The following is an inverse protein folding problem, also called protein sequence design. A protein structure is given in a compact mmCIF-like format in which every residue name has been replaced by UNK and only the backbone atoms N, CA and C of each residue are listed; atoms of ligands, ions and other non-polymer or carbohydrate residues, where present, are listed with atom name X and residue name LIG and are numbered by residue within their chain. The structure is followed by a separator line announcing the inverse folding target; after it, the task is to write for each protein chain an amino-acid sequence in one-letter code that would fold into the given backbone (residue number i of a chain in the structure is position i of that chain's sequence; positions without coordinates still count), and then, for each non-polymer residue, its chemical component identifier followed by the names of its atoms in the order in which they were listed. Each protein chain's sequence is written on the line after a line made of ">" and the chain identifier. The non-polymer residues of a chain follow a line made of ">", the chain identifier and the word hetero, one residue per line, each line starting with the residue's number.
data_IF_113190126228
#
_entry.id   IF_113190126228
#
_cell.length_a   1.000
_cell.length_b   1.000
_cell.length_c   1.000
_cell.angle_alpha   90.00
_cell.angle_beta   90.00
_cell.angle_gamma   90.00
#
_symmetry.space_group_name_H-M   'P 1'
#
loop_
_entity.id
_entity.type
_entity.pdbx_description
1 polymer ?
#
# COMPACT_ATOMS: atom_id res chain seq x y z
N UNK A 1 11.62 -41.31 41.73
CA UNK A 1 10.81 -40.01 42.14
C UNK A 1 9.51 -39.74 41.17
N UNK A 2 8.43 -39.05 42.28
CA UNK A 2 7.21 -38.91 41.71
C UNK A 2 6.80 -37.61 41.18
N UNK A 3 7.01 -37.20 40.03
CA UNK A 3 5.39 -36.49 40.20
C UNK A 3 4.65 -36.80 38.67
N UNK A 4 3.42 -36.72 38.84
CA UNK A 4 2.00 -36.69 38.40
C UNK A 4 1.84 -35.63 38.19
N UNK A 5 1.26 -34.98 36.65
CA UNK A 5 0.39 -34.01 36.79
C UNK A 5 -0.48 -34.09 35.36
N UNK A 6 -1.53 -35.18 35.72
CA UNK A 6 -2.86 -35.48 34.77
C UNK A 6 -3.56 -33.80 34.84
N UNK A 7 -3.78 -33.32 34.10
CA UNK A 7 -4.89 -32.24 33.69
C UNK A 7 -5.75 -33.06 32.48
N UNK A 8 -6.77 -33.54 33.29
CA UNK A 8 -7.96 -33.89 31.99
C UNK A 8 -8.80 -32.60 31.77
N UNK A 9 -9.10 -31.93 30.69
CA UNK A 9 -10.27 -30.83 30.79
C UNK A 9 -11.01 -31.52 29.78
N UNK A 10 -12.36 -31.30 30.22
CA UNK A 10 -13.03 -32.07 29.63
C UNK A 10 -13.96 -30.77 28.23
N UNK A 11 -14.20 -31.66 27.21
CA UNK A 11 -15.03 -31.12 26.15
C UNK A 11 -15.98 -30.31 26.32
N UNK A 12 -16.94 -29.55 25.89
CA UNK A 12 -17.85 -29.61 25.11
C UNK A 12 -17.48 -29.67 23.86
N UNK A 13 -18.65 -30.99 23.21
CA UNK A 13 -18.90 -31.38 21.87
C UNK A 13 -19.98 -30.18 21.72
N UNK A 14 -19.98 -29.46 20.83
CA UNK A 14 -21.63 -28.57 20.31
C UNK A 14 -22.46 -29.63 18.98
N UNK A 15 -23.01 -29.65 19.31
CA UNK A 15 -23.55 -30.28 18.34
C UNK A 15 -24.89 -29.17 17.57
N UNK A 16 -24.74 -28.81 16.49
CA UNK A 16 -25.69 -28.48 15.91
C UNK A 16 -25.85 -28.40 14.39
N UNK A 17 -26.98 -28.90 14.54
CA UNK A 17 -27.38 -29.47 12.71
C UNK A 17 -27.86 -28.64 12.21
N UNK A 18 -28.09 -29.59 10.72
CA UNK A 18 -28.80 -29.62 9.76
C UNK A 18 -29.89 -27.99 9.03
N UNK A 19 -28.84 -28.73 7.29
CA UNK A 19 -29.86 -28.35 6.41
C UNK A 19 -30.10 -26.49 5.64
N UNK A 20 -29.53 -26.58 4.49
CA UNK A 20 -29.88 -26.20 3.77
C UNK A 20 -28.67 -26.23 2.37
N UNK A 21 -28.96 -26.89 1.45
CA UNK A 21 -28.47 -26.78 -0.24
C UNK A 21 -28.93 -25.49 -0.41
N UNK A 22 -27.97 -24.94 -0.98
CA UNK A 22 -27.70 -23.37 -1.74
C UNK A 22 -26.37 -23.28 -2.46
N UNK A 23 -26.21 -23.83 -3.31
CA UNK A 23 -25.16 -23.51 -4.69
C UNK A 23 -25.15 -21.77 -4.72
N UNK A 24 -24.01 -21.21 -4.75
CA UNK A 24 -23.28 -19.54 -4.94
C UNK A 24 -22.32 -19.70 -4.29
N UNK A 25 -21.80 -19.40 -5.56
CA UNK A 25 -20.02 -19.20 -5.85
C UNK A 25 -19.69 -17.46 -4.78
N UNK A 26 -19.27 -17.73 -3.91
CA UNK A 26 -18.51 -16.56 -2.94
C UNK A 26 -17.07 -16.60 -2.57
N UNK A 27 -16.64 -15.47 -3.18
CA UNK A 27 -15.08 -15.52 -2.94
C UNK A 27 -14.57 -15.10 -1.55
N UNK A 28 -13.40 -15.90 -1.50
CA UNK A 28 -12.72 -15.77 -0.09
C UNK A 28 -12.65 -13.89 0.32
N UNK A 29 -13.22 -13.64 1.42
CA UNK A 29 -13.56 -12.19 1.98
C UNK A 29 -11.98 -12.13 2.64
N UNK A 30 -11.50 -10.60 1.25
CA UNK A 30 -10.29 -10.14 1.91
C UNK A 30 -11.52 -9.53 3.22
N UNK A 31 -10.53 -9.49 4.32
CA UNK A 31 -10.89 -9.15 5.84
C UNK A 31 -9.88 -8.14 5.89
N UNK A 32 -10.16 -6.73 5.47
CA UNK A 32 -9.46 -5.58 5.81
C UNK A 32 -9.99 -4.18 6.65
N UNK A 33 -9.51 -4.05 7.82
CA UNK A 33 -10.25 -2.60 8.46
C UNK A 33 -10.34 -2.03 8.21
N UNK A 34 -11.69 -1.41 7.87
CA UNK A 34 -12.20 0.24 7.93
C UNK A 34 -11.80 1.04 8.85
N UNK A 35 -10.59 1.37 9.06
CA UNK A 35 -10.38 2.49 9.82
C UNK A 35 -10.66 3.67 9.12
N UNK A 36 -11.88 4.09 9.66
CA UNK A 36 -12.29 5.47 9.24
C UNK A 36 -11.40 7.01 9.63
N UNK A 37 -10.08 6.67 9.11
CA UNK A 37 -9.12 7.91 8.84
C UNK A 37 -9.94 9.06 8.45
N UNK A 38 -9.63 10.12 8.53
CA UNK A 38 -10.62 11.52 7.30
C UNK A 38 -10.36 11.56 6.20
N UNK A 39 -11.52 11.26 5.43
CA UNK A 39 -11.25 10.63 4.15
C UNK A 39 -10.21 11.57 3.39
N UNK A 40 -9.32 11.30 3.02
CA UNK A 40 -8.16 12.19 2.07
C UNK A 40 -8.71 12.66 0.86
N UNK A 41 -9.37 13.70 0.15
CA UNK A 41 -9.12 13.55 -0.81
C UNK A 41 -8.75 12.86 -1.98
N UNK A 42 -9.16 11.57 -2.89
CA UNK A 42 -8.02 11.29 -3.86
C UNK A 42 -8.83 11.94 -5.51
N UNK A 43 -7.63 11.81 -6.35
CA UNK A 43 -7.95 12.65 -7.78
C UNK A 43 -8.27 10.88 -8.42
N UNK A 44 -9.27 11.09 -8.55
CA UNK A 44 -10.06 9.31 -9.12
C UNK A 44 -9.24 9.32 -10.77
N UNK A 45 -9.38 10.28 -11.22
CA UNK A 45 -8.82 10.06 -12.38
C UNK A 45 -7.31 9.16 -12.36
N UNK A 46 -5.94 10.19 -11.64
CA UNK A 46 -4.95 9.60 -11.52
C UNK A 46 -4.75 8.88 -10.70
N UNK A 47 -5.80 8.14 -9.81
CA UNK A 47 -6.19 7.05 -8.83
C UNK A 47 -6.01 5.73 -9.58
N UNK A 48 -7.05 6.14 -10.71
CA UNK A 48 -7.11 4.33 -11.81
C UNK A 48 -5.87 4.79 -12.62
N UNK A 49 -5.38 5.34 -12.72
CA UNK A 49 -4.28 5.24 -13.65
C UNK A 49 -3.10 5.05 -13.12
N UNK A 50 -3.01 5.00 -11.27
CA UNK A 50 -1.80 4.35 -10.48
C UNK A 50 -2.12 3.12 -10.29
N UNK A 51 -0.85 2.92 -10.01
CA UNK A 51 -0.69 1.20 -9.13
C UNK A 51 -0.98 1.50 -7.79
N UNK A 52 -0.48 2.24 -7.21
CA UNK A 52 -1.20 2.85 -5.57
C UNK A 52 -0.70 4.22 -5.68
N UNK A 53 -1.50 4.78 -4.55
CA UNK A 53 -1.40 6.05 -4.11
C UNK A 53 -1.12 5.73 -2.50
N UNK A 54 -0.51 6.69 -2.17
CA UNK A 54 0.60 7.04 -0.71
C UNK A 54 0.29 8.26 -0.22
N UNK A 55 -0.10 8.09 0.86
CA UNK A 55 0.02 9.63 2.00
C UNK A 55 1.46 9.77 2.32
N UNK A 56 2.63 10.38 1.94
CA UNK A 56 3.53 10.71 2.15
C UNK A 56 4.17 11.64 3.00
N UNK A 57 5.05 11.32 3.25
CA UNK A 57 6.30 12.76 3.81
C UNK A 57 7.73 12.56 3.16
N UNK A 58 8.04 13.66 2.27
CA UNK A 58 9.52 13.60 1.85
C UNK A 58 10.56 13.70 2.96
N UNK A 59 11.53 12.71 2.87
CA UNK A 59 12.49 12.60 4.36
C UNK A 59 13.80 12.83 3.71
N UNK A 60 13.84 12.38 2.55
CA UNK A 60 15.58 12.55 1.48
C UNK A 60 15.09 12.94 0.25
N UNK A 61 15.77 13.96 -0.39
CA UNK A 61 15.88 14.03 -1.68
C UNK A 61 17.00 13.37 -2.29
N UNK A 62 17.09 12.61 -3.38
CA UNK A 62 17.71 12.19 -4.13
C UNK A 62 18.34 12.79 -4.68
N UNK A 63 19.52 12.46 -5.79
CA UNK A 63 20.51 13.46 -7.39
C UNK A 63 20.46 12.10 -8.20
N UNK A 64 20.30 12.86 -9.26
CA UNK A 64 20.80 11.89 -10.26
C UNK A 64 20.51 13.34 -11.45
N UNK A 65 21.31 12.54 -12.85
CA UNK A 65 20.84 13.51 -14.28
C UNK A 65 19.52 13.03 -14.77
N UNK A 66 18.99 12.03 -14.48
CA UNK A 66 17.77 11.65 -15.20
C UNK A 66 16.50 11.42 -14.61
N UNK A 67 16.70 10.44 -13.26
CA UNK A 67 15.80 10.16 -12.74
C UNK A 67 16.08 10.19 -11.20
N UNK A 68 15.55 11.47 -10.34
CA UNK A 68 15.98 11.67 -9.12
C UNK A 68 15.01 11.07 -7.89
N UNK A 69 15.81 10.00 -7.52
CA UNK A 69 14.69 8.97 -6.40
C UNK A 69 15.08 9.85 -4.57
N UNK A 70 13.75 10.59 -5.18
CA UNK A 70 13.21 10.91 -3.68
C UNK A 70 13.38 9.46 -2.70
N UNK A 71 13.51 9.55 -1.44
CA UNK A 71 12.95 9.19 -0.32
C UNK A 71 11.91 9.44 0.67
N UNK A 72 10.95 9.30 0.58
CA UNK A 72 9.46 9.29 1.29
C UNK A 72 9.36 8.13 2.34
N UNK A 73 9.02 8.69 3.59
CA UNK A 73 8.16 8.29 4.87
C UNK A 73 6.90 7.65 4.02
N UNK A 74 6.34 6.25 4.66
CA UNK A 74 4.67 6.39 3.58
C UNK A 74 4.12 6.44 5.12
N UNK A 75 3.25 7.34 5.53
CA UNK A 75 2.12 7.39 6.46
C UNK A 75 0.73 7.01 6.49
N UNK A 76 0.75 6.57 5.25
CA UNK A 76 -0.82 5.16 4.47
C UNK A 76 -0.62 5.97 3.38
N UNK A 77 -1.00 3.96 3.23
CA UNK A 77 -1.38 3.58 1.82
C UNK A 77 -3.20 3.24 1.83
N UNK A 78 -3.27 4.30 0.52
CA UNK A 78 -4.42 4.78 0.67
C UNK A 78 -5.38 3.44 -0.48
N UNK A 79 -4.43 3.78 -1.59
CA UNK A 79 -4.93 2.27 -2.25
C UNK A 79 -3.43 1.53 -2.86
N UNK A 80 -3.83 0.56 -2.90
CA UNK A 80 -2.30 -0.94 -3.61
C UNK A 80 -3.13 -1.50 -4.42
N UNK A 81 -3.30 -1.74 -5.71
CA UNK A 81 -3.39 -2.76 -6.51
C UNK A 81 -2.21 -3.60 -6.92
N UNK A 82 -1.12 -3.64 -6.47
CA UNK A 82 0.20 -4.17 -6.27
C UNK A 82 0.21 -5.48 -5.94
N UNK A 83 -0.12 -6.02 -4.92
CA UNK A 83 -0.20 -7.34 -4.41
C UNK A 83 1.05 -7.25 -2.96
N UNK A 84 1.45 -5.97 -3.53
CA UNK A 84 3.20 -5.70 -2.39
C UNK A 84 2.55 -5.47 -1.29
N UNK A 85 3.43 -5.77 -0.01
CA UNK A 85 2.87 -4.62 1.09
C UNK A 85 4.05 -3.50 0.68
N UNK A 86 4.27 -2.58 1.41
CA UNK A 86 5.14 -1.01 1.22
C UNK A 86 5.75 -1.18 2.89
N UNK A 87 6.67 -0.84 2.49
CA UNK A 87 7.59 -1.13 4.05
C UNK A 87 6.94 0.65 5.29
N UNK A 88 7.81 0.94 5.58
CA UNK A 88 8.12 2.51 6.45
C UNK A 88 8.32 3.91 5.45
N UNK A 89 9.36 3.02 4.53
CA UNK A 89 9.86 4.03 3.57
C UNK A 89 10.01 3.38 2.29
N UNK A 90 9.89 4.25 1.41
CA UNK A 90 10.01 4.34 -0.33
C UNK A 90 10.87 4.88 -0.97
N UNK A 91 11.82 5.04 -1.59
CA UNK A 91 12.52 5.08 -3.13
C UNK A 91 10.97 5.53 -4.16
N UNK A 92 11.38 6.64 -4.33
CA UNK A 92 10.31 7.19 -5.52
C UNK A 92 11.16 7.84 -6.62
N UNK A 93 11.37 7.70 -8.00
CA UNK A 93 11.72 8.45 -9.18
C UNK A 93 10.76 9.51 -9.60
N UNK A 94 11.30 10.18 -9.84
CA UNK A 94 10.71 11.29 -11.04
C UNK A 94 11.88 11.87 -11.88
N UNK A 95 11.51 12.83 -13.11
CA UNK A 95 12.32 13.69 -14.18
C UNK A 95 12.91 14.24 -13.59
N UNK A 96 14.42 14.88 -13.18
CA UNK A 96 15.13 15.65 -12.61
C UNK A 96 14.77 17.23 -13.41
N UNK A 97 14.11 16.93 -14.52
CA UNK A 97 13.77 18.14 -15.20
C UNK A 97 12.29 19.03 -14.15
N UNK A 98 11.59 17.99 -13.36
CA UNK A 98 10.20 18.25 -13.34
C UNK A 98 10.28 18.14 -12.00
N UNK A 99 9.47 19.33 -11.64
CA UNK A 99 9.00 19.14 -10.13
C UNK A 99 8.96 18.30 -9.32
N UNK A 100 10.01 17.50 -8.29
CA UNK A 100 9.64 16.01 -7.48
C UNK A 100 8.77 16.42 -6.33
N UNK A 101 8.68 15.68 -5.16
CA UNK A 101 7.66 15.46 -4.53
C UNK A 101 7.85 16.46 -3.45
N UNK A 102 6.62 17.24 -2.91
CA UNK A 102 6.60 18.52 -1.85
C UNK A 102 7.28 18.23 -0.35
N UNK A 103 7.83 18.84 0.29
CA UNK A 103 8.99 18.54 1.35
C UNK A 103 7.14 18.23 2.36
N UNK A 104 5.77 19.25 1.95
CA UNK A 104 4.83 18.96 3.45
C UNK A 104 4.56 17.33 2.88
N UNK A 105 3.59 17.27 3.58
CA UNK A 105 2.83 15.57 3.67
C UNK A 105 2.04 15.69 2.21
N UNK A 106 2.23 15.16 1.68
CA UNK A 106 0.90 14.94 0.28
C UNK A 106 0.63 13.51 -0.20
N UNK A 107 0.09 13.43 -1.39
CA UNK A 107 -0.27 12.25 -1.82
C UNK A 107 0.25 11.94 -2.93
N UNK A 108 1.27 10.56 -3.21
CA UNK A 108 1.75 10.68 -4.53
C UNK A 108 0.65 9.46 -4.81
N UNK A 109 1.08 9.55 -6.15
CA UNK A 109 0.23 8.39 -7.30
C UNK A 109 1.24 7.83 -7.91
N UNK A 110 1.47 6.40 -7.86
CA UNK A 110 2.80 5.75 -8.44
C UNK A 110 2.41 4.54 -9.32
N UNK A 111 3.61 4.12 -9.78
CA UNK A 111 3.47 3.16 -11.39
C UNK A 111 4.76 2.62 -11.15
N UNK A 112 4.92 0.97 -11.42
CA UNK A 112 6.55 0.45 -11.93
C UNK A 112 6.79 1.12 -12.75
N UNK A 113 8.36 1.63 -11.99
CA UNK A 113 9.20 2.03 -13.24
C UNK A 113 9.87 0.78 -13.94
N UNK A 114 9.96 0.84 -15.35
CA UNK A 114 9.89 -0.14 -16.03
C UNK A 114 11.64 0.33 -16.90
N UNK A 115 12.88 -0.13 -16.16
CA UNK A 115 13.88 0.13 -17.04
C UNK A 115 14.28 -1.16 -17.88
N UNK A 116 15.49 -0.60 -19.12
CA UNK A 116 15.26 -1.36 -20.11
C UNK A 116 15.82 -2.79 -19.91
N UNK A 117 16.78 -3.42 -18.36
CA UNK A 117 16.88 -4.21 -18.43
C UNK A 117 15.74 -4.99 -17.75
N UNK A 118 14.71 -4.23 -16.70
CA UNK A 118 13.29 -4.92 -16.12
C UNK A 118 13.94 -5.83 -14.79
N UNK A 119 15.02 -5.01 -14.32
CA UNK A 119 16.04 -6.03 -13.22
C UNK A 119 15.21 -6.17 -12.30
N UNK A 120 14.83 -4.61 -11.65
CA UNK A 120 13.52 -4.25 -10.54
C UNK A 120 12.59 -3.64 -10.74
N UNK A 121 11.15 -3.67 -10.77
CA UNK A 121 10.47 -2.40 -10.64
C UNK A 121 10.47 -1.53 -9.63
N UNK A 122 11.43 -0.37 -9.66
CA UNK A 122 11.56 0.80 -8.48
C UNK A 122 9.82 1.53 -8.77
N UNK A 123 9.80 2.73 -7.64
CA UNK A 123 8.47 3.16 -7.82
C UNK A 123 8.73 4.30 -9.21
N UNK A 124 8.14 4.74 -9.58
CA UNK A 124 8.01 6.19 -10.16
C UNK A 124 6.66 6.91 -9.59
N UNK A 125 6.90 8.40 -9.64
CA UNK A 125 5.42 9.26 -9.79
C UNK A 125 4.85 9.02 -11.07
N UNK A 126 3.88 8.81 -11.29
CA UNK A 126 2.42 9.13 -12.46
C UNK A 126 3.10 9.86 -12.91
N UNK A 127 3.93 9.79 -14.38
CA UNK A 127 3.75 10.43 -15.23
C UNK A 127 5.21 11.23 -14.85
N UNK A 128 5.92 10.74 -13.84
CA UNK A 128 7.28 11.55 -13.84
C UNK A 128 7.13 12.88 -13.32
N UNK A 129 6.42 12.90 -12.80
CA UNK A 129 6.00 14.17 -12.64
C UNK A 129 5.27 14.52 -10.84
N UNK A 130 5.72 16.16 -10.24
CA UNK A 130 4.75 16.35 -8.87
C UNK A 130 3.76 16.31 -9.15
N UNK A 131 3.52 17.07 -10.31
CA UNK A 131 1.90 17.41 -10.75
C UNK A 131 0.59 15.53 -10.13
N UNK A 132 1.81 14.37 -9.82
CA UNK A 132 1.48 13.63 -8.91
C UNK A 132 2.02 13.62 -7.76
N UNK A 133 2.03 14.85 -7.41
CA UNK A 133 2.22 14.68 -5.55
C UNK A 133 1.42 16.29 -5.59
N UNK A 134 0.19 15.36 -4.51
CA UNK A 134 -0.46 16.72 -4.52
C UNK A 134 -0.28 17.19 -2.83
N UNK A 135 -0.04 18.15 -2.52
CA UNK A 135 -0.06 19.20 -1.07
C UNK A 135 -1.36 19.06 -1.61
N UNK A 136 -2.30 19.22 0.00
CA UNK A 136 -3.63 19.74 0.06
C UNK A 136 -3.57 19.90 1.47
N UNK A 137 -4.25 21.13 1.76
CA UNK A 137 -4.27 21.42 2.94
C UNK A 137 -4.50 20.46 3.92
#
# INVERSE_FOLDING_TARGET
>A
MRLLFAITCLLPLVISGCGNAGDHTGTIAQQGTKDKHPSIPVDSAKAAAATAVLHVKLIARGEDRRYIWDTVQINQVIQNKTGVSFGKTLAVAHYAWKKGIPSSPCLIYIVPMTTADNTAPGWMLLNGHGKAAVTRP
#
